data_IF_558056334523
#
_entry.id   IF_558056334523
#
_cell.length_a   1.000
_cell.length_b   1.000
_cell.length_c   1.000
_cell.angle_alpha   90.00
_cell.angle_beta   90.00
_cell.angle_gamma   90.00
#
_symmetry.space_group_name_H-M   'P 1'
#
loop_
_entity.id
_entity.type
_entity.pdbx_description
1 polymer ?
#
# COMPACT_ATOMS: atom_id res chain seq x y z
N UNK A 1 -6.03 -8.02 16.31
CA UNK A 1 -5.88 -9.03 14.94
C UNK A 1 -7.11 -8.65 14.26
N UNK A 2 -8.38 -8.73 14.50
CA UNK A 2 -9.53 -8.23 13.57
C UNK A 2 -10.18 -6.75 13.22
N UNK A 3 -9.00 -6.08 14.16
CA UNK A 3 -9.21 -4.43 14.04
C UNK A 3 -7.43 -3.98 14.40
N UNK A 4 -7.17 -3.36 13.51
CA UNK A 4 -5.45 -2.87 13.69
C UNK A 4 -5.34 -2.02 14.80
N UNK A 5 -3.91 -2.02 15.52
CA UNK A 5 -3.15 -1.53 16.45
C UNK A 5 -1.78 -0.90 16.49
N UNK A 6 -1.46 0.07 16.18
CA UNK A 6 -0.21 0.56 16.28
C UNK A 6 0.68 0.21 17.65
N UNK A 7 -0.21 -0.15 18.58
CA UNK A 7 0.45 -0.22 20.21
C UNK A 7 1.36 -1.65 19.69
N UNK A 8 1.48 -2.35 19.21
CA UNK A 8 1.66 -3.83 19.16
C UNK A 8 3.06 -3.76 18.39
N UNK A 9 2.97 -2.42 17.33
CA UNK A 9 4.37 -2.46 16.51
C UNK A 9 5.53 -1.67 17.36
N UNK A 10 4.99 -1.00 18.68
CA UNK A 10 6.01 -0.27 19.54
C UNK A 10 6.61 -1.55 20.54
N UNK A 11 6.23 -2.65 20.31
CA UNK A 11 6.54 -3.82 21.52
C UNK A 11 7.90 -4.30 20.80
N UNK A 12 8.51 -4.11 19.76
CA UNK A 12 9.81 -4.65 19.07
C UNK A 12 9.82 -5.64 17.27
N UNK A 13 8.52 -5.52 17.17
CA UNK A 13 8.20 -6.23 15.60
C UNK A 13 8.51 -5.09 14.45
N UNK A 14 8.85 -4.24 14.54
CA UNK A 14 9.14 -3.22 13.56
C UNK A 14 10.37 -3.81 12.40
N UNK A 15 11.45 -4.46 12.96
CA UNK A 15 12.41 -5.00 11.96
C UNK A 15 11.64 -5.44 10.41
N UNK A 16 10.41 -6.60 10.82
CA UNK A 16 10.00 -7.01 9.43
C UNK A 16 9.45 -5.55 8.52
N UNK A 17 9.66 -4.35 8.86
CA UNK A 17 9.17 -2.99 7.89
C UNK A 17 10.14 -3.05 7.49
N UNK A 18 11.11 -3.39 7.69
CA UNK A 18 12.54 -2.84 7.02
C UNK A 18 12.14 -3.55 5.60
N UNK A 19 12.23 -4.70 5.47
CA UNK A 19 11.96 -5.97 4.22
C UNK A 19 10.90 -5.20 2.78
N UNK A 20 9.80 -4.18 4.08
CA UNK A 20 8.49 -3.47 3.21
C UNK A 20 9.48 -2.88 1.83
N UNK A 21 10.19 -2.19 2.19
CA UNK A 21 11.13 -0.85 1.78
C UNK A 21 11.77 -1.15 0.44
N UNK A 22 12.92 -2.34 0.38
CA UNK A 22 13.14 -2.65 -0.96
C UNK A 22 11.79 -3.41 -1.39
N UNK A 23 11.14 -3.80 -1.30
CA UNK A 23 9.77 -4.71 -2.47
C UNK A 23 9.08 -3.04 -2.67
N UNK A 24 9.22 -2.16 -2.09
CA UNK A 24 8.08 -0.73 -2.25
C UNK A 24 8.83 -0.33 -3.47
N UNK A 25 10.31 -0.24 -3.21
CA UNK A 25 11.86 0.50 -4.21
C UNK A 25 11.21 -0.90 -5.48
N UNK A 26 10.91 -1.57 -5.69
CA UNK A 26 11.34 -2.97 -6.69
C UNK A 26 9.74 -2.72 -7.48
N UNK A 27 8.54 -2.20 -6.45
CA UNK A 27 7.38 -2.08 -6.82
C UNK A 27 6.96 -0.56 -8.03
N UNK A 28 7.80 0.02 -7.34
CA UNK A 28 7.96 1.76 -7.57
C UNK A 28 8.63 1.34 -9.55
N UNK A 29 9.90 0.52 -9.70
CA UNK A 29 10.27 0.40 -10.73
C UNK A 29 9.46 -0.75 -11.52
N UNK A 30 8.92 -1.37 -11.22
CA UNK A 30 7.32 -2.04 -11.76
C UNK A 30 6.00 -1.56 -12.63
N UNK A 31 5.98 -0.41 -11.94
CA UNK A 31 5.16 0.34 -11.71
C UNK A 31 5.08 1.01 -12.98
N UNK A 32 5.37 1.35 -13.86
CA UNK A 32 5.59 1.64 -15.93
C UNK A 32 5.34 0.32 -15.83
N UNK A 33 5.26 -0.61 -16.15
CA UNK A 33 5.62 -1.93 -16.54
C UNK A 33 3.65 -2.73 -16.02
N UNK A 34 3.40 -2.56 -14.46
CA UNK A 34 2.14 -2.39 -14.40
C UNK A 34 1.29 -1.47 -15.36
N UNK A 35 1.55 -0.39 -15.30
CA UNK A 35 0.62 0.83 -16.29
C UNK A 35 0.31 0.42 -16.90
N UNK A 36 1.19 -0.35 -17.69
CA UNK A 36 0.86 -0.76 -19.79
C UNK A 36 0.22 -1.76 -19.62
N UNK A 37 0.20 -2.81 -18.61
CA UNK A 37 -0.50 -4.35 -18.06
C UNK A 37 -1.92 -3.65 -18.11
N UNK A 38 -1.98 -2.48 -16.76
CA UNK A 38 -3.47 -2.21 -16.71
C UNK A 38 -4.02 -1.86 -18.24
N UNK A 39 -3.29 -1.48 -19.09
CA UNK A 39 -3.79 -0.70 -20.45
C UNK A 39 -4.42 -1.76 -21.27
N UNK A 40 -4.32 -3.21 -21.11
CA UNK A 40 -4.72 -3.89 -21.59
C UNK A 40 -3.61 -4.86 -22.21
N UNK A 41 -3.97 -6.41 -22.63
CA UNK A 41 -3.69 -7.61 -22.97
C UNK A 41 -2.11 -7.02 -24.17
N UNK A 42 -3.47 -6.83 -24.94
CA UNK A 42 -3.30 -6.84 -26.49
C UNK A 42 -2.15 -5.05 -26.39
N UNK A 43 -2.05 -4.33 -25.41
CA UNK A 43 -1.47 -3.15 -25.61
C UNK A 43 -0.15 -3.65 -24.64
N UNK A 44 -0.27 -4.52 -23.99
CA UNK A 44 0.97 -4.95 -23.37
C UNK A 44 2.25 -6.20 -24.10
N UNK A 45 1.10 -7.06 -24.98
CA UNK A 45 1.70 -7.92 -26.25
C UNK A 45 2.70 -6.65 -27.15
N UNK A 46 1.59 -6.18 -27.78
CA UNK A 46 1.91 -5.39 -28.57
C UNK A 46 3.32 -4.33 -28.40
N UNK A 47 3.78 -3.86 -27.11
CA UNK A 47 5.30 -3.24 -26.85
C UNK A 47 6.18 -4.06 -26.52
N UNK A 48 6.03 -5.73 -26.23
CA UNK A 48 7.03 -6.73 -26.63
C UNK A 48 6.97 -6.96 -24.90
N UNK A 49 6.30 -6.59 -24.32
CA UNK A 49 5.96 -7.03 -22.56
C UNK A 49 5.40 -8.46 -22.56
N UNK A 50 5.66 -8.90 -22.05
CA UNK A 50 5.13 -10.29 -21.40
C UNK A 50 4.30 -10.00 -20.11
N UNK A 51 3.16 -10.13 -20.62
CA UNK A 51 1.47 -9.56 -19.92
C UNK A 51 1.49 -10.55 -18.76
N UNK A 52 1.84 -11.81 -18.62
CA UNK A 52 1.98 -12.62 -17.60
C UNK A 52 2.37 -12.38 -16.57
N UNK A 53 3.72 -12.46 -17.16
CA UNK A 53 5.14 -12.13 -16.16
C UNK A 53 5.02 -11.16 -15.44
N UNK A 54 4.39 -9.92 -15.88
CA UNK A 54 5.03 -8.92 -15.15
C UNK A 54 3.50 -8.68 -13.79
N UNK A 55 2.09 -9.04 -14.65
CA UNK A 55 0.82 -9.46 -13.78
C UNK A 55 1.08 -10.50 -12.65
N UNK A 56 2.02 -11.46 -12.70
CA UNK A 56 2.34 -12.66 -11.47
C UNK A 56 3.12 -12.45 -10.27
N UNK A 57 4.71 -11.73 -11.06
CA UNK A 57 5.48 -10.39 -10.28
C UNK A 57 4.67 -9.87 -9.53
N UNK A 58 3.54 -8.73 -10.11
CA UNK A 58 3.15 -7.53 -9.13
C UNK A 58 2.58 -7.92 -7.87
N UNK A 59 1.26 -9.09 -8.34
CA UNK A 59 1.00 -10.07 -7.91
C UNK A 59 1.53 -10.62 -6.30
N UNK A 60 2.74 -11.09 -6.57
CA UNK A 60 3.85 -12.01 -5.97
C UNK A 60 4.29 -10.78 -4.69
N UNK A 61 4.73 -9.46 -5.17
CA UNK A 61 4.96 -8.60 -4.52
C UNK A 61 4.27 -8.04 -3.41
N UNK A 62 2.65 -7.43 -4.00
CA UNK A 62 1.85 -6.96 -3.81
C UNK A 62 1.40 -7.79 -2.19
N UNK A 63 1.28 -9.68 -2.31
CA UNK A 63 0.90 -10.27 -1.92
C UNK A 63 1.51 -10.48 -0.39
N UNK A 64 3.38 -10.29 -0.62
CA UNK A 64 4.21 -10.53 0.61
C UNK A 64 4.16 -9.40 1.75
N UNK A 65 3.96 -7.69 1.07
CA UNK A 65 3.99 -6.23 1.09
C UNK A 65 2.50 -6.50 1.91
N UNK A 66 1.07 -6.44 1.49
CA UNK A 66 0.48 -6.82 2.27
C UNK A 66 0.56 -7.66 3.16
N UNK A 67 0.53 -8.90 3.21
CA UNK A 67 1.14 -9.84 3.89
C UNK A 67 1.65 -9.67 5.55
N UNK A 68 3.37 -9.22 5.54
CA UNK A 68 4.26 -8.14 6.38
C UNK A 68 3.61 -7.08 7.23
N UNK A 69 2.08 -5.97 6.58
CA UNK A 69 1.38 -5.08 7.09
C UNK A 69 0.74 -5.60 7.74
N UNK A 70 -0.49 -6.49 7.28
CA UNK A 70 -1.39 -7.17 8.28
C UNK A 70 -0.68 -7.91 9.76
N UNK A 71 0.40 -8.59 9.57
CA UNK A 71 1.32 -9.60 10.47
C UNK A 71 1.25 -8.28 11.59
N UNK A 72 1.81 -7.09 10.94
CA UNK A 72 2.73 -5.81 12.04
C UNK A 72 1.48 -5.25 12.47
N UNK A 73 0.30 -4.78 11.55
CA UNK A 73 -0.24 -3.70 11.84
C UNK A 73 -1.38 -3.68 12.50
N UNK A 74 -2.29 -5.33 11.62
CA UNK A 74 -3.13 -5.62 11.40
C UNK A 74 -4.01 -5.01 10.34
N UNK A 75 -5.08 -5.44 10.28
CA UNK A 75 -6.28 -5.13 8.51
C UNK A 75 -6.62 -3.51 9.19
N UNK A 76 -6.45 -2.55 8.59
CA UNK A 76 -7.04 -1.10 8.56
C UNK A 76 -7.94 -1.18 6.91
N UNK A 77 -9.34 -1.21 7.08
CA UNK A 77 -10.35 -1.52 6.30
C UNK A 77 -10.19 -0.13 5.66
N UNK A 78 -10.59 -0.02 4.33
CA UNK A 78 -10.87 0.94 2.70
C UNK A 78 -9.65 1.99 2.92
N UNK A 79 -8.61 1.69 3.76
CA UNK A 79 -7.13 2.58 3.13
C UNK A 79 -6.58 2.49 1.80
N UNK A 80 -6.32 1.64 1.57
CA UNK A 80 -6.41 0.64 0.22
C UNK A 80 -7.33 1.17 -1.19
N UNK A 81 -8.21 1.79 -0.58
CA UNK A 81 -9.43 2.36 -1.58
C UNK A 81 -9.58 3.97 -1.84
N UNK A 82 -9.40 4.15 -0.14
CA UNK A 82 -10.14 5.74 -0.32
C UNK A 82 -8.75 6.30 -0.99
N UNK A 83 -7.54 6.11 -0.03
CA UNK A 83 -6.41 7.15 -0.43
C UNK A 83 -5.99 7.03 -1.86
N UNK A 84 -5.83 5.42 -2.91
CA UNK A 84 -5.68 6.04 -3.91
C UNK A 84 -6.72 6.50 -5.21
N UNK A 85 -7.91 6.58 -4.54
CA UNK A 85 -8.93 6.62 -5.61
C UNK A 85 -9.12 8.47 -5.21
N UNK A 86 -8.85 9.24 -4.24
CA UNK A 86 -8.89 10.44 -4.11
C UNK A 86 -7.61 10.98 -4.65
N UNK A 87 -6.28 10.40 -4.80
CA UNK A 87 -5.19 10.60 -5.32
C UNK A 87 -5.62 10.93 -6.81
N UNK A 88 -5.92 9.56 -7.72
CA UNK A 88 -6.34 9.72 -8.99
C UNK A 88 -6.80 10.36 -9.08
N UNK A 89 -8.09 10.99 -8.25
CA UNK A 89 -9.31 12.43 -8.76
C UNK A 89 -8.49 13.10 -8.82
N UNK A 90 -7.37 13.85 -8.06
CA UNK A 90 -6.59 15.04 -8.24
C UNK A 90 -5.84 14.61 -9.63
N UNK A 91 -4.74 13.69 -9.38
CA UNK A 91 -3.50 14.25 -10.16
C UNK A 91 -3.94 13.09 -11.71
N UNK A 92 -4.83 13.01 -11.75
CA UNK A 92 -5.09 12.06 -12.82
C UNK A 92 -4.58 10.35 -12.64
N UNK A 93 -4.57 9.89 -14.09
CA UNK A 93 -4.57 8.54 -13.67
C UNK A 93 -3.03 7.34 -13.95
N UNK A 94 -2.10 8.22 -13.46
CA UNK A 94 -0.84 8.15 -14.00
C UNK A 94 -0.13 7.05 -12.24
N UNK A 95 -0.25 6.10 -12.52
CA UNK A 95 0.03 4.82 -11.45
C UNK A 95 2.04 5.42 -11.15
N UNK A 96 2.61 5.62 -11.73
CA UNK A 96 3.99 5.94 -11.32
C UNK A 96 4.22 7.05 -10.48
N UNK A 97 3.31 8.20 -10.94
CA UNK A 97 3.67 9.72 -10.37
C UNK A 97 2.56 9.15 -9.07
N UNK A 98 1.08 8.93 -9.18
CA UNK A 98 0.65 8.79 -8.35
C UNK A 98 1.24 7.70 -6.79
N UNK A 99 2.16 6.87 -7.19
CA UNK A 99 2.70 5.72 -6.35
C UNK A 99 3.02 6.53 -5.08
N UNK A 100 3.97 8.03 -5.02
CA UNK A 100 4.09 8.26 -4.29
C UNK A 100 3.58 9.52 -3.36
N UNK A 101 2.34 9.78 -3.76
CA UNK A 101 1.40 10.52 -3.58
C UNK A 101 0.58 9.69 -2.30
N UNK A 102 0.09 8.84 -2.90
CA UNK A 102 -0.53 7.60 -2.36
C UNK A 102 -0.16 7.03 -0.88
N UNK A 103 1.42 7.02 -0.64
CA UNK A 103 2.13 6.57 0.12
C UNK A 103 2.12 7.93 0.94
N UNK A 104 2.56 8.97 0.50
CA UNK A 104 2.59 10.17 1.47
C UNK A 104 0.35 10.42 2.00
N UNK A 105 -0.10 10.61 1.12
CA UNK A 105 -1.51 10.49 1.65
C UNK A 105 -2.18 9.60 2.79
N UNK A 106 -1.15 8.27 2.61
CA UNK A 106 -1.71 7.39 3.28
C UNK A 106 -1.47 7.55 4.31
N UNK A 107 -0.03 7.55 4.73
CA UNK A 107 1.06 7.99 5.87
C UNK A 107 0.38 9.01 6.58
N UNK A 108 0.28 10.00 6.11
CA UNK A 108 -0.46 11.45 7.19
C UNK A 108 -1.92 10.97 7.45
N UNK A 109 -2.66 10.09 6.76
CA UNK A 109 -4.11 10.10 6.83
C UNK A 109 -4.18 8.75 8.13
N UNK A 110 -3.49 7.96 7.96
CA UNK A 110 -3.15 7.44 9.01
C UNK A 110 -2.29 7.66 10.19
N UNK A 111 -1.71 8.59 10.49
CA UNK A 111 -0.78 9.07 11.69
C UNK A 111 -2.14 10.05 12.25
N UNK A 112 -3.08 11.13 11.33
CA UNK A 112 -4.30 11.65 12.19
C UNK A 112 -5.32 10.51 12.60
N UNK A 113 -5.57 9.54 11.89
CA UNK A 113 -6.44 8.23 12.30
C UNK A 113 -5.97 7.95 13.84
N UNK A 114 -4.55 7.62 14.11
CA UNK A 114 -3.73 7.07 15.42
C UNK A 114 -3.94 8.42 16.30
N UNK A 115 -3.72 9.61 16.17
CA UNK A 115 -3.73 10.57 17.01
C UNK A 115 -5.11 10.39 17.32
N UNK A 116 -6.26 10.55 16.77
CA UNK A 116 -7.48 10.61 16.24
C UNK A 116 -8.09 9.46 17.53
N UNK A 117 -7.64 8.39 17.49
CA UNK A 117 -7.57 7.11 18.32
C UNK A 117 -7.20 7.28 19.33
N UNK A 118 -6.18 7.81 19.75
CA UNK A 118 -5.94 8.06 21.30
C UNK A 118 -6.47 9.18 21.78
N UNK A 119 -6.75 10.23 21.31
CA UNK A 119 -7.27 11.18 22.04
C UNK A 119 -9.46 11.26 21.93
N UNK A 120 -9.53 10.66 21.16
CA UNK A 120 -11.15 10.15 21.62
C UNK A 120 -11.41 9.36 22.53
N UNK A 121 -10.47 8.45 23.13
CA UNK A 121 -10.91 7.34 24.22
C UNK A 121 -9.39 7.10 25.24
N UNK A 122 -9.52 8.03 26.50
CA UNK A 122 -8.84 7.68 26.91
C UNK A 122 -9.55 6.82 28.41
N UNK A 123 -9.00 5.76 28.78
CA UNK A 123 -7.80 4.71 28.65
C UNK A 123 -8.25 3.97 27.83
N UNK A 124 -8.70 3.59 26.77
CA UNK A 124 -8.76 2.50 25.74
C UNK A 124 -8.61 2.60 24.17
N UNK A 125 -7.59 2.37 24.14
CA UNK A 125 -7.30 1.97 22.38
C UNK A 125 -8.10 1.66 21.92
N UNK A 126 -8.95 2.14 20.93
CA UNK A 126 -9.49 1.66 19.88
C UNK A 126 -8.75 1.35 18.61
N UNK A 127 -9.06 -0.10 18.02
CA UNK A 127 -8.53 -0.23 17.07
C UNK A 127 -8.76 0.48 15.48
N UNK A 128 -7.78 0.65 14.83
CA UNK A 128 -7.95 1.35 13.78
C UNK A 128 -8.60 0.77 12.16
#
# INVERSE_FOLDING_TARGET
WLQGSMANVMQGNYELLYISLPLFILAYFLAHKITIVGMGEDIALNLGISYNGILFLGLMIVSIITSLVIVSVGIIPFLGLIIPNLVALYLGDNLRKNLIYIALCGALFLLVCDIISRLVIFPFEMPL
#
